data_IF_717794284029
#
_entry.id   IF_717794284029
#
_cell.length_a   1.000
_cell.length_b   1.000
_cell.length_c   1.000
_cell.angle_alpha   90.00
_cell.angle_beta   90.00
_cell.angle_gamma   90.00
#
_symmetry.space_group_name_H-M   'P 1'
#
loop_
_entity.id
_entity.type
_entity.pdbx_description
1 polymer ?
#
# COMPACT_ATOMS: atom_id res chain seq x y z
N UNK A 1 -13.42 21.40 -45.05
CA UNK A 1 -13.98 21.13 -43.93
C UNK A 1 -13.05 20.56 -42.73
N UNK A 2 -13.41 21.82 -41.93
CA UNK A 2 -11.89 21.46 -41.02
C UNK A 2 -12.45 20.44 -39.53
N UNK A 3 -11.93 19.88 -39.13
CA UNK A 3 -11.76 18.56 -38.05
C UNK A 3 -11.82 19.75 -37.09
N UNK A 4 -12.58 20.10 -35.94
CA UNK A 4 -12.52 20.35 -34.60
C UNK A 4 -12.03 19.61 -33.60
N UNK A 5 -10.67 20.01 -33.48
CA UNK A 5 -9.78 18.70 -32.32
C UNK A 5 -10.86 19.59 -30.93
N UNK A 6 -11.71 18.79 -30.37
CA UNK A 6 -11.64 18.75 -29.19
C UNK A 6 -11.09 18.76 -27.91
N UNK A 7 -10.77 20.41 -27.45
CA UNK A 7 -10.58 20.63 -26.34
C UNK A 7 -10.27 20.21 -24.94
N UNK A 8 -9.76 18.63 -24.93
CA UNK A 8 -10.28 17.83 -23.63
C UNK A 8 -9.13 19.28 -22.80
N UNK A 9 -10.07 19.43 -21.98
CA UNK A 9 -9.37 20.25 -20.86
C UNK A 9 -9.24 19.53 -19.65
N UNK A 10 -7.52 19.31 -19.35
CA UNK A 10 -6.72 18.69 -18.83
C UNK A 10 -7.25 18.71 -17.41
N UNK A 11 -8.29 17.41 -16.86
CA UNK A 11 -8.32 17.40 -15.51
C UNK A 11 -7.26 17.78 -14.54
N UNK A 12 -6.81 18.62 -13.85
CA UNK A 12 -5.70 19.15 -12.42
C UNK A 12 -5.69 17.67 -12.00
N UNK A 13 -4.57 17.82 -11.51
CA UNK A 13 -4.00 16.72 -10.78
C UNK A 13 -3.92 17.23 -9.58
N UNK A 14 -4.12 16.51 -8.75
CA UNK A 14 -4.40 17.19 -7.43
C UNK A 14 -4.19 15.78 -6.44
N UNK A 15 -3.55 15.99 -4.46
CA UNK A 15 -3.11 14.95 -3.76
C UNK A 15 -4.78 14.68 -3.69
N UNK A 16 -4.77 13.19 -3.06
CA UNK A 16 -6.16 12.25 -2.86
C UNK A 16 -6.26 12.39 -1.20
N UNK A 17 -4.96 11.43 -1.04
CA UNK A 17 -4.53 11.21 0.12
C UNK A 17 -3.53 11.30 0.67
N UNK A 18 -2.82 11.72 1.53
CA UNK A 18 -1.57 11.86 2.89
C UNK A 18 -1.26 11.66 3.99
N UNK A 19 -0.71 10.57 4.11
CA UNK A 19 -0.83 9.54 5.30
C UNK A 19 -2.25 9.18 5.36
N UNK A 20 -2.80 8.40 4.53
CA UNK A 20 -4.33 8.09 4.04
C UNK A 20 -5.14 8.82 4.84
N UNK A 21 -4.92 10.23 4.81
CA UNK A 21 -6.60 10.87 5.30
C UNK A 21 -6.50 12.26 4.13
N UNK A 22 -7.62 12.54 3.77
CA UNK A 22 -8.11 13.71 2.76
C UNK A 22 -6.38 15.08 2.98
N UNK A 23 -5.86 15.48 2.02
CA UNK A 23 -4.96 16.58 2.51
C UNK A 23 -5.49 17.75 3.58
N UNK A 24 -6.75 18.25 3.42
CA UNK A 24 -7.65 19.19 4.40
C UNK A 24 -8.00 18.74 5.65
N UNK A 25 -7.88 17.36 5.96
CA UNK A 25 -8.07 16.89 7.30
C UNK A 25 -7.31 17.28 8.53
N UNK A 26 -8.01 17.91 9.19
CA UNK A 26 -7.29 18.98 10.77
C UNK A 26 -7.99 18.18 11.67
N UNK A 27 -8.12 17.09 11.35
CA UNK A 27 -9.03 16.08 12.76
C UNK A 27 -7.36 15.85 13.65
N UNK A 28 -7.57 15.68 14.70
CA UNK A 28 -6.25 14.84 15.83
C UNK A 28 -5.81 13.83 15.55
N UNK A 29 -6.40 12.74 14.77
CA UNK A 29 -6.12 11.77 13.96
C UNK A 29 -5.10 11.94 12.97
N UNK A 30 -5.81 12.46 12.24
CA UNK A 30 -4.98 12.80 10.87
C UNK A 30 -3.62 13.29 11.16
N UNK A 31 -3.52 14.47 11.69
CA UNK A 31 -2.70 15.39 12.34
C UNK A 31 -1.40 14.98 12.76
N UNK A 32 -1.58 13.63 14.41
CA UNK A 32 -1.37 12.68 14.59
C UNK A 32 -0.44 11.59 13.53
N UNK A 33 -0.56 11.50 12.73
CA UNK A 33 0.22 10.57 11.50
C UNK A 33 0.49 11.25 10.41
N UNK A 34 0.44 12.67 10.32
CA UNK A 34 1.85 13.68 9.69
C UNK A 34 2.61 14.00 10.85
N UNK A 35 2.19 13.99 12.03
CA UNK A 35 3.33 14.18 13.12
C UNK A 35 4.61 13.08 13.48
N UNK A 36 3.93 11.62 13.22
CA UNK A 36 4.73 10.76 13.53
C UNK A 36 5.07 10.27 12.13
N UNK A 37 4.89 10.86 10.95
CA UNK A 37 5.53 10.42 9.49
C UNK A 37 4.63 8.82 9.74
N UNK A 38 3.46 8.52 9.63
CA UNK A 38 2.89 6.78 10.06
C UNK A 38 2.30 6.69 8.84
N UNK A 39 2.54 5.30 9.05
CA UNK A 39 1.25 5.04 7.73
C UNK A 39 -0.09 4.59 8.34
N UNK A 40 -1.23 4.55 7.83
CA UNK A 40 -2.33 4.09 8.90
C UNK A 40 -2.97 2.56 8.30
N UNK A 41 -2.43 2.22 6.99
CA UNK A 41 -3.08 1.39 6.68
C UNK A 41 -2.51 -0.16 7.12
N UNK A 42 -1.12 0.22 7.81
CA UNK A 42 -0.03 -1.06 8.46
C UNK A 42 0.23 -1.02 10.27
N UNK A 43 -0.31 0.52 10.46
CA UNK A 43 0.20 0.62 11.75
C UNK A 43 2.16 1.10 11.87
N UNK A 44 3.03 1.24 11.06
CA UNK A 44 4.22 1.40 11.13
C UNK A 44 4.38 2.49 9.98
N UNK A 45 5.99 3.08 10.47
CA UNK A 45 6.41 4.43 9.84
C UNK A 45 6.57 3.97 8.48
N UNK A 46 5.87 5.40 7.85
CA UNK A 46 5.38 5.53 6.03
C UNK A 46 6.72 5.20 5.26
N UNK A 47 6.66 4.26 4.27
CA UNK A 47 7.80 4.51 3.58
C UNK A 47 8.06 5.21 2.22
N UNK A 48 6.96 6.97 2.05
CA UNK A 48 6.78 7.37 1.01
C UNK A 48 8.07 8.72 1.09
N UNK A 49 9.13 8.61 1.58
CA UNK A 49 10.37 9.38 1.13
C UNK A 49 10.86 10.13 0.14
N UNK A 50 11.61 11.10 -0.10
CA UNK A 50 12.28 11.62 -0.93
C UNK A 50 13.10 11.16 -1.21
N UNK A 51 14.26 10.78 -2.01
CA UNK A 51 15.46 10.25 -2.40
C UNK A 51 16.64 10.78 -1.62
N UNK A 52 16.22 11.86 -0.95
CA UNK A 52 17.52 11.92 0.28
C UNK A 52 17.05 11.30 1.89
N UNK A 53 15.84 10.91 1.51
CA UNK A 53 15.32 10.30 2.94
C UNK A 53 15.24 10.95 3.70
N UNK A 54 15.05 12.53 3.46
CA UNK A 54 14.64 13.62 4.37
C UNK A 54 13.24 14.23 4.95
N UNK A 55 12.53 14.04 3.78
CA UNK A 55 10.88 14.33 3.97
C UNK A 55 10.29 13.18 3.48
N UNK A 56 9.03 12.98 4.59
CA UNK A 56 8.43 12.00 4.40
C UNK A 56 7.60 12.70 3.84
N UNK A 57 7.17 12.41 2.35
CA UNK A 57 6.00 12.66 1.92
C UNK A 57 4.93 12.12 2.44
N UNK A 58 4.46 10.66 2.82
CA UNK A 58 3.32 10.56 2.90
C UNK A 58 2.28 9.88 2.01
N UNK A 59 2.42 10.53 0.50
CA UNK A 59 1.11 10.73 -0.24
C UNK A 59 1.28 9.30 -1.22
N UNK A 60 -0.29 9.10 -0.68
CA UNK A 60 -1.24 7.44 -0.54
C UNK A 60 -1.31 7.41 -2.07
N UNK A 61 -2.53 8.10 -2.60
CA UNK A 61 -3.28 8.62 -3.57
C UNK A 61 -3.30 9.96 -4.29
N UNK A 62 -3.07 10.22 -5.52
CA UNK A 62 -3.56 11.30 -6.20
C UNK A 62 -4.63 11.00 -7.54
N UNK A 63 -4.91 12.59 -7.75
CA UNK A 63 -5.97 12.16 -9.34
C UNK A 63 -4.98 12.16 -10.16
N UNK A 64 -5.02 11.19 -11.10
CA UNK A 64 -4.75 11.51 -12.66
C UNK A 64 -5.55 11.26 -13.74
N UNK A 65 -6.03 11.84 -14.63
CA UNK A 65 -6.94 11.86 -15.81
C UNK A 65 -8.29 11.78 -15.49
N UNK A 66 -8.15 12.81 -14.13
CA UNK A 66 -9.98 12.32 -13.70
C UNK A 66 -9.99 11.06 -12.45
N UNK A 67 -9.39 10.42 -12.62
CA UNK A 67 -9.42 9.16 -11.83
C UNK A 67 -8.50 9.26 -10.31
N UNK A 68 -9.11 8.77 -8.97
CA UNK A 68 -8.15 8.55 -8.07
C UNK A 68 -7.84 7.53 -8.10
N UNK A 69 -6.22 7.49 -7.88
CA UNK A 69 -4.75 6.31 -8.67
C UNK A 69 -4.05 6.51 -7.07
N UNK A 70 -3.69 5.04 -6.89
CA UNK A 70 -2.88 4.66 -5.80
C UNK A 70 -1.58 4.82 -6.49
N UNK A 71 -0.63 5.26 -5.41
CA UNK A 71 0.68 5.98 -5.99
C UNK A 71 1.65 4.92 -4.89
N UNK A 72 0.74 4.65 -3.81
CA UNK A 72 2.14 4.24 -2.48
C UNK A 72 1.57 2.15 -2.50
N UNK A 73 2.20 1.46 -2.77
CA UNK A 73 2.02 0.06 -2.66
C UNK A 73 1.24 -0.38 -1.17
N UNK A 74 1.86 0.32 -0.15
CA UNK A 74 1.16 0.12 1.06
C UNK A 74 -0.02 0.50 1.58
N UNK A 75 -0.71 1.22 0.31
CA UNK A 75 -2.24 1.99 0.67
C UNK A 75 -2.96 0.03 -0.11
N UNK A 76 -2.41 -0.60 -0.84
CA UNK A 76 -3.11 -1.77 -1.29
C UNK A 76 -3.20 -2.83 -0.15
N UNK A 77 -2.68 -2.81 1.07
CA UNK A 77 -2.56 -3.51 2.66
C UNK A 77 -3.57 -3.32 3.68
N UNK A 78 -4.59 -1.66 2.48
CA UNK A 78 -5.86 -1.56 3.66
C UNK A 78 -6.35 -2.77 4.08
N UNK A 79 -7.26 -2.07 5.52
CA UNK A 79 -8.22 -2.98 6.22
C UNK A 79 -7.57 -4.65 6.59
N UNK A 80 -6.42 -4.33 7.11
CA UNK A 80 -5.78 -6.32 7.32
C UNK A 80 -5.18 -6.74 6.35
N UNK A 81 -4.76 -6.25 5.44
CA UNK A 81 -4.00 -6.86 3.86
C UNK A 81 -5.54 -7.85 3.49
N UNK A 82 -6.24 -7.34 3.43
CA UNK A 82 -7.91 -7.79 2.82
C UNK A 82 -7.63 -8.47 1.63
N UNK A 83 -6.92 -7.28 0.21
CA UNK A 83 -6.38 -8.06 -0.62
C UNK A 83 -5.72 -9.38 -1.14
N UNK A 84 -5.00 -9.26 -0.20
CA UNK A 84 -4.21 -10.78 -0.17
C UNK A 84 -5.12 -11.87 0.45
N UNK A 85 -6.00 -11.75 1.53
CA UNK A 85 -6.87 -12.59 1.92
C UNK A 85 -8.03 -12.96 0.63
N UNK A 86 -8.13 -12.28 0.00
CA UNK A 86 -9.18 -12.64 -1.07
C UNK A 86 -8.31 -13.17 -1.98
N UNK A 87 -7.12 -13.27 -2.62
CA UNK A 87 -6.07 -13.79 -3.17
C UNK A 87 -5.80 -15.37 -2.39
N UNK A 88 -5.94 -15.44 -1.27
CA UNK A 88 -5.88 -17.07 -0.42
C UNK A 88 -7.07 -17.87 -1.01
N UNK A 89 -8.22 -17.21 -0.74
CA UNK A 89 -9.61 -17.68 -0.80
C UNK A 89 -9.67 -18.16 -2.27
N UNK A 90 -8.90 -17.22 -3.36
CA UNK A 90 -9.33 -17.46 -4.55
C UNK A 90 -8.66 -18.58 -5.01
N UNK A 91 -7.26 -18.74 -4.33
CA UNK A 91 -6.45 -19.44 -4.66
C UNK A 91 -6.55 -20.87 -4.22
N UNK A 92 -6.51 -21.12 -3.10
CA UNK A 92 -6.86 -22.54 -2.02
C UNK A 92 -7.93 -22.79 -1.42
N UNK A 93 -9.14 -21.67 -1.60
CA UNK A 93 -10.49 -21.79 -1.03
C UNK A 93 -10.54 -21.52 0.15
N UNK A 94 -12.10 -21.26 0.45
CA UNK A 94 -12.15 -20.41 1.58
C UNK A 94 -12.23 -21.04 2.94
N UNK A 95 -12.02 -22.38 3.63
CA UNK A 95 -11.51 -23.11 4.35
C UNK A 95 -10.66 -22.76 5.13
N UNK A 96 -9.51 -22.47 4.90
CA UNK A 96 -8.45 -22.39 5.11
C UNK A 96 -7.50 -21.11 5.51
N UNK A 97 -7.53 -21.23 7.29
CA UNK A 97 -6.84 -19.78 7.75
C UNK A 97 -6.01 -19.32 7.17
N UNK A 98 -5.66 -17.59 7.00
CA UNK A 98 -4.41 -17.83 6.66
C UNK A 98 -3.99 -16.49 7.81
N UNK A 99 -2.78 -17.55 8.30
CA UNK A 99 -2.10 -16.63 9.07
C UNK A 99 -0.78 -15.40 9.06
N UNK A 100 -0.57 -14.81 9.10
CA UNK A 100 0.46 -13.87 9.07
C UNK A 100 1.99 -14.89 9.82
N UNK A 101 2.88 -14.73 9.37
CA UNK A 101 4.20 -15.55 9.89
C UNK A 101 4.54 -15.55 11.27
N UNK A 102 4.25 -13.87 11.86
CA UNK A 102 4.17 -14.11 13.59
C UNK A 102 3.07 -14.48 14.16
N UNK A 103 1.90 -15.01 13.51
CA UNK A 103 1.12 -15.69 14.00
C UNK A 103 1.47 -17.40 13.68
N UNK A 104 1.93 -17.54 12.78
CA UNK A 104 1.90 -19.22 12.32
C UNK A 104 3.14 -19.40 13.51
N UNK A 105 4.15 -18.54 13.71
CA UNK A 105 5.05 -18.96 14.73
C UNK A 105 4.65 -19.25 15.63
N UNK A 106 3.43 -18.33 16.77
CA UNK A 106 3.26 -18.54 18.13
C UNK A 106 2.09 -19.43 17.79
N UNK A 107 1.60 -19.90 16.82
CA UNK A 107 0.87 -21.03 16.61
C UNK A 107 1.45 -22.13 16.69
N UNK A 108 2.37 -22.65 16.20
CA UNK A 108 3.42 -24.04 15.76
C UNK A 108 4.16 -24.24 16.88
N UNK A 109 4.47 -23.29 17.76
CA UNK A 109 5.22 -23.38 19.22
C UNK A 109 4.30 -23.47 20.34
N UNK A 110 2.85 -22.90 20.56
CA UNK A 110 2.20 -23.23 21.49
C UNK A 110 1.31 -24.81 21.41
N UNK A 111 0.86 -25.16 19.94
CA UNK A 111 0.02 -26.43 19.91
C UNK A 111 0.62 -27.15 19.11
N UNK A 112 2.17 -26.85 18.71
CA UNK A 112 3.11 -28.20 18.25
C UNK A 112 2.82 -28.19 16.40
N UNK A 113 2.89 -29.42 15.51
CA UNK A 113 3.39 -28.88 14.14
C UNK A 113 1.65 -29.58 13.83
N UNK A 114 0.61 -29.37 14.15
CA UNK A 114 -0.45 -30.00 13.60
C UNK A 114 -1.51 -28.20 13.37
N UNK A 115 -1.10 -28.33 11.80
CA UNK A 115 -1.48 -27.02 11.58
C UNK A 115 -1.75 -27.17 10.12
N UNK A 116 -3.07 -26.59 9.40
CA UNK A 116 -3.27 -26.84 8.00
C UNK A 116 -3.90 -25.88 7.47
N UNK A 117 -3.36 -24.54 6.37
CA UNK A 117 -3.79 -23.45 6.60
C UNK A 117 -2.94 -22.69 5.92
N UNK A 118 -2.72 -21.07 5.40
CA UNK A 118 -1.85 -20.49 4.55
C UNK A 118 -1.02 -20.11 5.21
N UNK A 119 0.06 -19.96 5.31
CA UNK A 119 1.21 -18.53 5.87
C UNK A 119 1.50 -17.68 4.86
N UNK A 120 1.24 -16.28 4.98
CA UNK A 120 1.35 -15.12 4.59
C UNK A 120 2.98 -14.73 4.23
N UNK A 121 4.22 -14.73 3.35
CA UNK A 121 5.23 -14.55 3.68
C UNK A 121 5.41 -12.96 2.95
N UNK A 122 5.61 -12.12 3.43
CA UNK A 122 5.64 -10.54 2.79
C UNK A 122 6.31 -9.58 3.53
N UNK A 123 5.36 -8.74 3.16
CA UNK A 123 5.63 -6.92 3.75
C UNK A 123 4.78 -7.10 5.48
N UNK A 124 6.06 -6.78 6.28
CA UNK A 124 6.03 -7.27 7.85
C UNK A 124 5.42 -8.03 7.85
N UNK A 125 5.46 -9.52 7.38
CA UNK A 125 5.10 -11.08 7.35
C UNK A 125 6.27 -12.14 7.15
N UNK A 126 7.07 -12.09 8.32
CA UNK A 126 8.38 -12.71 8.06
C UNK A 126 9.68 -12.14 6.72
N UNK A 127 9.83 -12.42 5.90
CA UNK A 127 10.70 -12.27 4.94
C UNK A 127 10.48 -12.53 3.49
N UNK A 128 10.70 -11.37 2.69
CA UNK A 128 10.61 -11.70 1.46
C UNK A 128 11.38 -12.86 0.79
N UNK A 129 10.30 -13.57 -0.15
CA UNK A 129 10.82 -14.81 -0.61
C UNK A 129 11.77 -14.70 -2.24
N UNK A 130 13.37 -14.81 -1.90
CA UNK A 130 14.07 -14.43 -2.74
C UNK A 130 14.37 -15.55 -3.45
N UNK A 131 14.03 -15.39 -4.73
CA UNK A 131 14.03 -16.33 -6.00
C UNK A 131 15.59 -15.77 -6.91
N UNK A 132 16.88 -16.43 -6.57
CA UNK A 132 17.94 -16.32 -7.05
C UNK A 132 18.03 -15.00 -7.83
N UNK A 133 17.72 -14.04 -8.87
CA UNK A 133 17.87 -13.50 -9.32
C UNK A 133 16.78 -11.70 -8.48
N UNK A 134 15.66 -12.70 -8.54
CA UNK A 134 14.21 -11.97 -8.28
C UNK A 134 13.57 -12.18 -6.66
N UNK A 135 12.60 -11.17 -6.23
CA UNK A 135 12.17 -11.05 -5.26
C UNK A 135 10.82 -11.22 -5.23
N UNK A 136 9.92 -11.86 -4.87
CA UNK A 136 8.32 -11.77 -4.42
C UNK A 136 7.94 -10.63 -3.44
N UNK A 137 6.80 -9.84 -3.79
CA UNK A 137 6.33 -9.62 -2.51
C UNK A 137 5.53 -10.07 -1.55
N UNK A 138 4.80 -10.98 -1.86
CA UNK A 138 4.48 -11.94 -1.52
C UNK A 138 4.37 -13.23 -2.19
N UNK A 139 4.22 -14.52 -1.08
CA UNK A 139 4.15 -16.02 -1.22
C UNK A 139 3.14 -15.93 0.01
N UNK A 140 2.10 -17.05 -0.88
CA UNK A 140 0.95 -17.39 0.12
C UNK A 140 1.56 -18.69 -0.13
N UNK A 141 1.65 -19.61 1.45
CA UNK A 141 2.32 -20.85 1.21
C UNK A 141 1.30 -21.73 2.00
N UNK A 142 0.88 -22.75 1.67
CA UNK A 142 -0.21 -23.92 2.07
C UNK A 142 0.44 -25.00 3.07
N UNK A 143 0.53 -24.81 4.52
CA UNK A 143 1.38 -25.67 5.08
C UNK A 143 0.34 -26.53 6.10
N UNK A 144 1.05 -28.01 5.78
CA UNK A 144 -0.02 -28.78 6.74
C UNK A 144 1.32 -29.87 7.17
N UNK A 145 0.77 -29.88 8.71
CA UNK A 145 1.83 -30.71 9.46
C UNK A 145 2.97 -30.25 9.22
N UNK A 146 3.33 -28.65 9.06
CA UNK A 146 4.75 -28.37 8.88
C UNK A 146 5.53 -28.98 7.59
N UNK A 147 4.41 -29.27 6.53
CA UNK A 147 5.23 -29.77 5.30
C UNK A 147 3.99 -28.36 4.28
N UNK A 148 5.00 -28.01 3.34
CA UNK A 148 4.64 -27.36 1.93
C UNK A 148 3.80 -28.16 1.38
N UNK A 149 2.30 -27.90 0.99
CA UNK A 149 1.65 -28.80 0.18
C UNK A 149 1.82 -27.94 -1.77
N UNK A 150 1.41 -26.62 -1.44
CA UNK A 150 1.45 -25.89 -2.84
C UNK A 150 1.89 -24.24 -2.17
N UNK A 151 1.91 -23.41 -3.12
CA UNK A 151 2.19 -22.41 -2.91
C UNK A 151 1.67 -21.19 -4.18
N UNK A 152 1.61 -19.35 -3.77
CA UNK A 152 1.45 -18.72 -5.08
C UNK A 152 1.93 -17.51 -4.51
N UNK A 153 2.06 -17.06 -5.91
CA UNK A 153 3.57 -15.53 -5.25
C UNK A 153 2.19 -14.60 -6.16
N UNK A 154 2.44 -13.21 -5.42
CA UNK A 154 1.84 -12.14 -5.34
C UNK A 154 2.43 -10.88 -5.89
N UNK A 155 2.23 -10.48 -7.13
CA UNK A 155 3.46 -8.90 -6.82
C UNK A 155 2.54 -7.89 -6.87
N UNK A 156 2.98 -7.18 -6.00
CA UNK A 156 1.87 -5.85 -6.01
C UNK A 156 2.33 -4.06 -6.26
N UNK A 157 1.64 -3.87 -7.66
CA UNK A 157 1.92 -2.81 -8.18
C UNK A 157 0.64 -1.45 -8.33
N UNK A 158 1.26 -0.20 -7.41
CA UNK A 158 1.24 1.36 -7.60
C UNK A 158 0.97 1.38 -8.57
N UNK A 159 0.31 2.75 -9.18
CA UNK A 159 0.68 3.64 -10.17
C UNK A 159 2.37 4.51 -9.79
N UNK A 160 2.97 4.32 -10.91
CA UNK A 160 4.06 5.16 -11.02
C UNK A 160 3.38 6.67 -11.89
N UNK A 161 3.78 8.05 -11.47
CA UNK A 161 3.43 9.02 -11.89
C UNK A 161 4.16 9.65 -12.28
N UNK A 162 4.17 11.16 -13.23
CA UNK A 162 5.25 12.18 -13.62
C UNK A 162 5.11 13.67 -13.12
N UNK A 163 5.89 14.83 -12.76
CA UNK A 163 5.97 15.23 -11.73
C UNK A 163 5.74 15.51 -10.71
N UNK A 164 5.63 16.65 -9.85
CA UNK A 164 5.80 16.90 -7.99
C UNK A 164 4.63 17.70 -7.53
N UNK A 165 4.29 16.90 -6.57
CA UNK A 165 3.20 17.79 -5.38
C UNK A 165 3.61 17.94 -4.45
N UNK A 166 5.14 18.52 -4.78
CA UNK A 166 5.94 19.44 -3.39
C UNK A 166 5.58 20.73 -2.64
N UNK A 167 4.99 21.58 -3.44
CA UNK A 167 3.80 22.50 -3.29
C UNK A 167 2.75 22.18 -2.43
N UNK A 168 1.97 21.62 -3.14
CA UNK A 168 0.99 20.96 -2.69
C UNK A 168 0.67 20.02 -1.33
N UNK A 169 2.05 19.42 -1.31
CA UNK A 169 2.11 18.59 -0.03
C UNK A 169 2.82 19.81 1.21
N UNK A 170 3.49 20.93 1.26
CA UNK A 170 3.59 21.51 2.16
C UNK A 170 2.67 22.61 2.33
N UNK A 171 1.28 23.13 1.18
CA UNK A 171 -0.02 23.89 1.33
C UNK A 171 -0.86 22.85 2.49
N UNK A 172 -0.53 21.82 2.36
CA UNK A 172 -1.49 20.68 3.27
C UNK A 172 -0.84 20.52 4.70
N UNK A 173 0.24 20.33 4.87
CA UNK A 173 1.09 20.03 6.13
C UNK A 173 1.26 21.47 6.57
N UNK A 174 1.16 22.71 6.30
CA UNK A 174 1.20 23.77 6.88
C UNK A 174 -0.97 24.65 7.03
N UNK A 175 -1.54 23.52 6.48
CA UNK A 175 -2.94 23.84 6.63
C UNK A 175 -3.47 25.17 5.72
N UNK A 176 -3.03 25.37 4.88
CA UNK A 176 -3.26 26.58 4.13
C UNK A 176 -4.97 26.01 3.37
N UNK A 177 -5.40 27.02 3.51
CA UNK A 177 -6.92 27.38 2.57
C UNK A 177 -7.00 27.08 1.32
N UNK A 178 -5.61 26.89 0.63
CA UNK A 178 -5.86 26.38 -0.86
C UNK A 178 -4.45 25.53 -1.15
N UNK A 179 -4.64 24.35 -1.88
CA UNK A 179 -4.02 23.40 -1.81
C UNK A 179 -3.84 23.07 -3.35
N UNK A 180 -2.39 23.94 -3.72
CA UNK A 180 -2.64 23.70 -5.68
C UNK A 180 -2.34 22.74 -6.08
N UNK A 181 -2.75 22.39 -7.39
CA UNK A 181 -2.81 21.30 -8.35
C UNK A 181 -1.13 21.24 -8.46
N UNK A 182 -0.75 19.88 -8.42
CA UNK A 182 0.51 19.06 -9.47
C UNK A 182 1.35 20.24 -10.16
N UNK A 183 2.71 20.23 -10.08
CA UNK A 183 3.26 20.91 -11.33
C UNK A 183 4.19 19.94 -12.12
N UNK A 184 3.87 20.49 -13.40
CA UNK A 184 4.73 19.87 -14.31
C UNK A 184 6.21 20.35 -14.50
N UNK A 185 7.00 19.69 -14.06
CA UNK A 185 8.21 20.05 -14.64
C UNK A 185 8.44 20.09 -16.27
#
# INVERSE_FOLDING_TARGET
>A
MTDKKKNVTQSQRTLVEVFGYDPRDVSKVARQFWHLNACPFVGRACIKFDHTNTICYGTCSVTNTGQNVVICPVRLYANDYETIREVARDAFGENLPLLMFDDYIKQVTTSGTNFDGIVALGQNSGKEVKITKMSMDWVLAHIKNGELIEYVGIEVQSIDITGNYRDAWYAARDEKADIPPQVTG
#
